data_IF_616884805903
#
_entry.id   IF_616884805903
#
_cell.length_a   1.000
_cell.length_b   1.000
_cell.length_c   1.000
_cell.angle_alpha   90.00
_cell.angle_beta   90.00
_cell.angle_gamma   90.00
#
_symmetry.space_group_name_H-M   'P 1'
#
loop_
_entity.id
_entity.type
_entity.pdbx_description
1 polymer ?
#
# COMPACT_ATOMS: atom_id res chain seq x y z
N UNK A 1 3.21 17.84 1.64
CA UNK A 1 1.73 17.00 1.70
C UNK A 1 2.10 15.74 2.53
N UNK A 2 1.11 14.96 3.19
CA UNK A 2 1.09 13.55 3.72
C UNK A 2 0.45 12.50 2.40
N UNK A 3 2.04 12.08 2.31
CA UNK A 3 1.77 10.95 1.38
C UNK A 3 0.92 9.85 1.29
N UNK A 4 0.89 9.05 2.99
CA UNK A 4 -0.25 8.34 3.28
C UNK A 4 -1.42 8.80 3.06
N UNK A 5 -1.36 9.89 3.21
CA UNK A 5 -3.38 10.21 2.61
C UNK A 5 -3.46 10.41 1.63
N UNK A 6 -3.04 10.40 0.27
CA UNK A 6 -2.83 10.08 -0.71
C UNK A 6 -2.92 8.83 -1.08
N UNK A 7 -2.20 7.98 -0.37
CA UNK A 7 -2.15 6.88 -0.33
C UNK A 7 -3.47 5.83 0.22
N UNK A 8 -3.96 6.26 0.78
CA UNK A 8 -5.55 5.81 1.46
C UNK A 8 -6.57 6.54 0.53
N UNK A 9 -6.37 7.20 0.26
CA UNK A 9 -7.68 8.29 -0.44
C UNK A 9 -7.93 7.40 -2.05
N UNK A 10 -6.43 7.44 -2.15
CA UNK A 10 -5.90 6.41 -3.88
C UNK A 10 -6.66 5.20 -3.71
N UNK A 11 -6.37 4.11 -2.47
CA UNK A 11 -6.83 3.00 -2.11
C UNK A 11 -8.56 2.86 -2.39
N UNK A 12 -9.18 3.74 -1.69
CA UNK A 12 -10.71 3.86 -1.10
C UNK A 12 -11.34 3.71 -2.77
N UNK A 13 -10.39 5.03 -3.64
CA UNK A 13 -11.16 5.18 -4.78
C UNK A 13 -10.91 4.22 -5.57
N UNK A 14 -10.38 3.25 -5.81
CA UNK A 14 -9.67 2.40 -7.23
C UNK A 14 -9.59 1.49 -6.87
N UNK A 15 -9.53 0.49 -5.50
CA UNK A 15 -9.80 -0.47 -5.42
C UNK A 15 -10.78 -1.09 -4.73
N UNK A 16 -12.05 -1.48 -5.67
CA UNK A 16 -13.17 -1.52 -5.30
C UNK A 16 -13.61 -2.36 -4.52
N UNK A 17 -13.07 -3.61 -4.54
CA UNK A 17 -13.96 -4.65 -3.23
C UNK A 17 -13.19 -4.04 -1.73
N UNK A 18 -12.46 -2.91 -1.69
CA UNK A 18 -12.36 -2.35 -0.49
C UNK A 18 -13.62 -1.50 -0.06
N UNK A 19 -14.23 -1.40 0.99
CA UNK A 19 -15.27 -0.90 1.77
C UNK A 19 -14.71 0.24 1.85
N UNK A 20 -15.66 1.16 1.91
CA UNK A 20 -15.71 3.05 1.86
C UNK A 20 -14.32 3.19 3.20
N UNK A 21 -13.67 2.39 3.97
CA UNK A 21 -12.89 2.98 5.12
C UNK A 21 -11.59 1.84 5.20
N UNK A 22 -10.68 2.19 5.31
CA UNK A 22 -9.72 1.41 5.26
C UNK A 22 -8.79 2.56 7.00
N UNK A 23 -8.18 1.71 7.72
CA UNK A 23 -7.74 2.22 9.18
C UNK A 23 -5.74 2.39 8.41
N UNK A 24 -5.56 3.67 9.49
CA UNK A 24 -4.59 4.18 9.58
C UNK A 24 -3.58 3.62 10.96
N UNK A 25 -2.68 2.86 11.01
CA UNK A 25 -1.85 2.51 11.83
C UNK A 25 -2.55 2.13 12.91
N UNK A 26 -3.27 1.46 12.91
CA UNK A 26 -4.24 0.76 13.84
C UNK A 26 -5.16 -0.17 13.12
N UNK A 27 -5.23 -1.74 13.35
CA UNK A 27 -6.09 -3.05 12.84
C UNK A 27 -6.81 -3.41 14.56
N UNK A 28 -7.78 -3.19 13.67
CA UNK A 28 -8.85 -3.71 14.84
C UNK A 28 -8.92 -5.34 14.72
N UNK A 29 -8.98 -6.09 15.44
CA UNK A 29 -9.15 -7.71 15.03
C UNK A 29 -10.79 -7.63 14.95
N UNK A 30 -11.05 -7.66 13.95
CA UNK A 30 -12.34 -7.56 13.62
C UNK A 30 -12.25 -8.18 12.08
N UNK A 31 -13.17 -9.21 11.80
CA UNK A 31 -13.62 -9.69 10.34
C UNK A 31 -13.95 -8.69 9.40
N UNK A 32 -12.81 -8.63 8.26
CA UNK A 32 -13.09 -7.91 7.34
C UNK A 32 -12.49 -6.15 7.70
N UNK A 33 -11.83 -6.12 8.49
CA UNK A 33 -10.64 -5.03 8.43
C UNK A 33 -9.93 -4.91 7.73
N UNK A 34 -9.40 -3.68 6.76
CA UNK A 34 -8.65 -3.70 6.04
C UNK A 34 -7.68 -2.42 6.75
N UNK A 35 -6.15 -2.40 6.85
CA UNK A 35 -5.54 -1.13 7.46
C UNK A 35 -4.40 -0.86 6.60
N UNK A 36 -4.14 0.56 6.69
CA UNK A 36 -2.73 0.71 5.89
C UNK A 36 -1.73 1.50 6.76
N UNK A 37 -0.88 0.82 6.97
CA UNK A 37 0.26 1.19 7.83
C UNK A 37 1.26 2.28 7.13
N UNK A 38 2.17 2.96 8.02
CA UNK A 38 3.49 3.42 7.82
C UNK A 38 4.52 2.17 7.78
N UNK A 39 5.34 1.70 6.81
CA UNK A 39 6.51 1.35 7.03
C UNK A 39 7.67 2.28 7.35
N UNK A 40 8.15 2.82 5.79
CA UNK A 40 9.34 3.74 5.68
C UNK A 40 8.75 4.90 4.96
N UNK A 41 8.38 5.88 5.39
CA UNK A 41 8.32 7.37 5.02
C UNK A 41 9.39 7.49 4.09
N UNK A 42 8.93 8.70 3.06
CA UNK A 42 9.60 9.03 2.22
C UNK A 42 11.27 9.38 2.41
N UNK A 43 11.80 8.51 1.56
CA UNK A 43 13.14 8.59 1.41
C UNK A 43 13.77 8.80 0.20
N UNK A 44 15.02 9.68 0.07
CA UNK A 44 15.37 10.28 -1.19
C UNK A 44 16.63 8.97 -1.19
N UNK A 45 16.53 8.44 -2.53
CA UNK A 45 17.71 6.97 -2.86
C UNK A 45 18.67 7.50 -3.35
N UNK A 46 18.51 8.61 -4.65
CA UNK A 46 19.12 9.18 -5.52
C UNK A 46 18.81 10.69 -6.08
N UNK A 47 19.81 11.26 -6.34
CA UNK A 47 19.71 12.47 -7.13
C UNK A 47 20.57 12.09 -9.09
N UNK A 48 19.79 12.45 -9.36
CA UNK A 48 20.19 12.66 -11.20
C UNK A 48 20.77 14.14 -11.70
N UNK A 49 21.70 13.48 -12.59
CA UNK A 49 22.33 14.55 -13.07
C UNK A 49 21.70 15.96 -13.67
N UNK A 50 20.32 16.00 -13.92
CA UNK A 50 19.32 17.02 -13.77
C UNK A 50 18.66 17.65 -13.07
N UNK A 51 19.28 17.18 -11.41
CA UNK A 51 18.86 17.48 -9.92
C UNK A 51 17.52 16.97 -9.59
N UNK A 52 16.60 15.88 -10.06
CA UNK A 52 15.47 15.49 -9.62
C UNK A 52 15.98 14.63 -8.51
N UNK A 53 15.48 14.05 -7.64
CA UNK A 53 15.52 13.44 -6.39
C UNK A 53 14.37 12.23 -6.88
N UNK A 54 15.11 11.10 -7.03
CA UNK A 54 14.52 9.87 -6.70
C UNK A 54 14.13 9.18 -5.84
N UNK A 55 12.96 9.15 -5.24
CA UNK A 55 12.23 9.20 -3.97
C UNK A 55 11.85 7.46 -3.81
N UNK A 56 11.43 7.19 -2.87
CA UNK A 56 10.13 6.10 -2.37
C UNK A 56 9.58 6.40 -1.02
N UNK A 57 8.50 5.79 -0.90
CA UNK A 57 7.43 5.25 0.24
C UNK A 57 7.04 3.71 0.28
N UNK A 58 7.33 3.15 1.49
CA UNK A 58 7.03 1.69 1.57
C UNK A 58 5.40 2.18 2.65
N UNK A 59 4.80 1.40 2.00
CA UNK A 59 3.67 0.87 3.39
C UNK A 59 2.61 -0.20 3.18
N UNK A 60 2.18 -0.89 4.30
CA UNK A 60 1.86 -2.22 4.45
C UNK A 60 0.36 -2.30 4.56
N UNK A 61 -0.05 -3.40 4.44
CA UNK A 61 -1.41 -3.49 4.32
C UNK A 61 -1.84 -4.56 5.12
N UNK A 62 -2.35 -4.66 6.27
CA UNK A 62 -3.36 -5.78 6.95
C UNK A 62 -4.90 -5.89 6.43
N UNK A 63 -4.98 -6.84 6.65
CA UNK A 63 -6.48 -7.42 6.30
C UNK A 63 -6.83 -8.98 6.99
N UNK A 64 -7.63 -8.60 8.18
CA UNK A 64 -8.44 -9.49 9.00
C UNK A 64 -9.52 -10.75 8.49
N UNK A 65 -9.35 -11.67 8.58
CA UNK A 65 -10.41 -12.65 7.91
C UNK A 65 -10.85 -13.63 9.00
N UNK A 66 -11.86 -14.37 8.96
CA UNK A 66 -12.26 -15.38 9.40
C UNK A 66 -10.90 -16.61 9.37
N UNK A 67 -10.97 -17.39 10.27
CA UNK A 67 -9.53 -18.52 10.04
C UNK A 67 -10.27 -19.88 10.99
N UNK A 68 -9.93 -20.83 9.46
CA UNK A 68 -10.71 -22.19 10.08
C UNK A 68 -8.86 -22.82 10.62
N UNK A 69 -9.19 -22.92 11.92
CA UNK A 69 -7.88 -24.02 12.56
C UNK A 69 -7.80 -25.68 12.31
N UNK A 70 -8.84 -26.02 11.66
CA UNK A 70 -9.26 -27.53 10.99
C UNK A 70 -8.11 -27.48 9.76
N UNK A 71 -8.21 -26.70 8.80
CA UNK A 71 -8.07 -26.52 7.70
C UNK A 71 -9.16 -27.26 6.41
N UNK A 72 -9.99 -27.90 6.95
CA UNK A 72 -10.99 -28.35 6.54
C UNK A 72 -12.11 -28.26 5.51
N UNK A 73 -11.91 -26.77 5.14
CA UNK A 73 -13.01 -26.24 4.65
C UNK A 73 -12.08 -25.08 3.87
N UNK A 74 -12.62 -24.32 3.13
CA UNK A 74 -12.22 -23.22 1.85
C UNK A 74 -11.99 -22.50 2.81
N UNK A 75 -12.23 -21.57 3.79
CA UNK A 75 -12.40 -20.42 4.40
C UNK A 75 -11.04 -19.43 4.19
N UNK A 76 -9.88 -20.64 4.79
CA UNK A 76 -8.25 -19.89 4.62
C UNK A 76 -7.78 -19.93 3.17
N UNK A 77 -8.32 -20.79 1.91
CA UNK A 77 -8.18 -20.27 0.94
C UNK A 77 -8.49 -19.05 0.42
N UNK A 78 -10.09 -18.99 0.81
CA UNK A 78 -10.71 -17.89 0.35
C UNK A 78 -10.17 -16.15 0.34
N UNK A 79 -9.64 -16.45 2.10
CA UNK A 79 -8.93 -15.55 2.50
C UNK A 79 -7.46 -15.42 2.03
N UNK A 80 -6.76 -15.98 1.44
CA UNK A 80 -5.49 -15.83 0.68
C UNK A 80 -6.20 -15.27 -0.83
N UNK A 81 -7.30 -15.50 -1.27
CA UNK A 81 -7.45 -15.30 -2.58
C UNK A 81 -7.83 -13.91 -2.38
N UNK A 82 -8.24 -13.30 -1.28
CA UNK A 82 -9.09 -12.20 -1.39
C UNK A 82 -7.22 -11.25 -1.01
N UNK A 83 -6.80 -11.58 -0.55
CA UNK A 83 -5.26 -10.69 -0.23
C UNK A 83 -4.42 -10.93 -1.33
N UNK A 84 -4.13 -11.88 -2.04
CA UNK A 84 -3.49 -12.15 -3.52
C UNK A 84 -4.22 -11.27 -4.49
N UNK A 85 -5.41 -11.22 -4.61
CA UNK A 85 -5.91 -10.53 -5.27
C UNK A 85 -5.83 -8.67 -5.49
N UNK A 86 -5.80 -8.54 -4.10
CA UNK A 86 -5.65 -7.05 -3.57
C UNK A 86 -3.58 -6.93 -4.34
N UNK A 87 -2.56 -7.85 -3.95
CA UNK A 87 -1.38 -7.34 -3.58
C UNK A 87 -1.56 -7.35 -5.53
N UNK A 88 -1.79 -7.91 -6.45
CA UNK A 88 -1.60 -8.85 -7.59
C UNK A 88 -2.07 -7.48 -8.35
N UNK A 89 -3.46 -6.63 -7.81
CA UNK A 89 -3.82 -5.56 -8.11
C UNK A 89 -3.25 -4.03 -8.16
N UNK A 90 -2.19 -4.21 -6.75
CA UNK A 90 -1.40 -3.57 -6.30
C UNK A 90 0.10 -3.52 -8.12
N UNK A 91 0.39 -4.72 -7.97
CA UNK A 91 1.88 -5.10 -8.62
C UNK A 91 2.01 -4.84 -10.03
N UNK A 92 0.21 -4.93 -10.76
CA UNK A 92 -0.08 -4.66 -11.63
C UNK A 92 -0.58 -3.51 -12.76
N UNK A 93 -0.34 -2.61 -11.42
CA UNK A 93 -1.34 -1.15 -12.03
C UNK A 93 -0.59 -0.66 -12.97
N UNK A 94 -1.37 0.26 -13.55
CA UNK A 94 -0.93 1.02 -14.80
C UNK A 94 -1.14 2.25 -14.59
N UNK A 95 0.07 3.07 -15.61
CA UNK A 95 0.29 5.04 -15.03
C UNK A 95 -0.69 5.74 -14.97
N UNK A 96 -2.01 5.43 -15.39
CA UNK A 96 -3.10 5.80 -15.84
C UNK A 96 -4.29 5.73 -14.35
N UNK A 97 -3.69 4.83 -13.38
CA UNK A 97 -4.72 4.86 -12.42
C UNK A 97 -3.30 5.16 -11.09
N UNK A 98 -2.38 5.68 -11.02
CA UNK A 98 -1.24 5.47 -10.09
C UNK A 98 -2.08 6.59 -9.07
N UNK A 99 -1.39 6.77 -7.95
CA UNK A 99 -1.79 8.10 -6.89
C UNK A 99 -1.38 9.51 -7.28
N UNK A 100 -2.57 9.96 -7.18
CA UNK A 100 -1.42 11.70 -7.52
C UNK A 100 -0.55 12.52 -6.09
N UNK A 101 1.04 12.31 -6.23
CA UNK A 101 1.27 13.15 -5.51
C UNK A 101 1.95 14.21 -5.41
N UNK A 102 1.02 14.64 -6.41
CA UNK A 102 1.07 16.43 -7.40
C UNK A 102 1.95 16.43 -8.02
N UNK A 103 2.11 17.77 -8.38
CA UNK A 103 2.13 18.00 -10.14
C UNK A 103 3.83 17.71 -9.74
N UNK A 104 4.62 18.19 -8.95
CA UNK A 104 6.49 18.09 -8.37
C UNK A 104 6.24 16.63 -8.62
N UNK A 105 6.10 15.54 -8.66
CA UNK A 105 6.25 14.59 -7.99
C UNK A 105 5.68 13.67 -9.45
N UNK A 106 6.27 12.33 -10.20
CA UNK A 106 6.18 11.58 -11.15
C UNK A 106 6.44 10.02 -10.27
N UNK A 107 5.41 9.28 -10.43
CA UNK A 107 5.25 7.98 -9.66
C UNK A 107 5.93 7.33 -10.97
N UNK A 108 7.27 6.84 -10.67
CA UNK A 108 8.17 5.64 -11.47
C UNK A 108 7.37 4.22 -11.84
N UNK A 109 6.86 3.67 -10.58
CA UNK A 109 7.16 2.41 -10.19
C UNK A 109 5.89 2.15 -8.81
N UNK A 110 5.21 1.07 -8.73
CA UNK A 110 4.21 0.27 -7.83
C UNK A 110 4.55 -0.60 -7.57
N UNK A 111 5.41 -1.44 -6.53
CA UNK A 111 5.55 -2.88 -6.36
C UNK A 111 5.34 -3.21 -5.37
N UNK A 112 4.65 -4.61 -4.99
CA UNK A 112 4.90 -5.47 -4.00
C UNK A 112 6.17 -6.22 -3.29
N UNK A 113 6.13 -6.05 -2.48
CA UNK A 113 7.40 -6.91 -1.79
C UNK A 113 7.53 -7.89 -1.68
N UNK A 114 6.23 -8.36 -1.18
CA UNK A 114 5.95 -9.90 -0.31
C UNK A 114 5.42 -11.27 -1.56
N UNK A 115 6.08 -12.04 -1.98
CA UNK A 115 5.45 -12.61 -2.72
C UNK A 115 4.21 -13.38 -2.22
N UNK A 116 4.59 -13.63 -1.07
CA UNK A 116 3.60 -14.23 -0.34
C UNK A 116 3.02 -13.09 1.14
N UNK A 117 1.67 -13.29 1.62
CA UNK A 117 1.81 -12.14 2.71
C UNK A 117 2.17 -12.94 3.98
N UNK A 118 2.65 -12.35 4.75
CA UNK A 118 2.59 -12.86 6.28
C UNK A 118 1.51 -13.29 6.74
N UNK A 119 1.35 -14.09 7.65
CA UNK A 119 0.08 -14.90 8.41
C UNK A 119 0.20 -15.07 9.74
N UNK A 120 -0.35 -14.11 10.63
CA UNK A 120 -0.37 -13.84 11.69
C UNK A 120 -2.14 -14.55 13.02
N UNK A 121 -2.10 -15.41 13.31
CA UNK A 121 -3.13 -16.68 13.61
C UNK A 121 -3.19 -15.95 15.13
N UNK A 122 -4.76 -15.87 15.26
CA UNK A 122 -5.48 -15.74 16.56
C UNK A 122 -6.50 -16.63 16.94
N UNK A 123 -5.69 -18.17 17.24
CA UNK A 123 -6.81 -19.44 17.72
C UNK A 123 -8.29 -18.76 18.16
N UNK A 124 -7.83 -18.15 19.45
CA UNK A 124 -8.83 -17.75 20.40
C UNK A 124 -10.19 -17.06 19.84
N UNK A 125 -10.29 -15.84 18.95
CA UNK A 125 -10.53 -15.91 17.96
C UNK A 125 -11.25 -15.85 16.40
N UNK A 126 -10.72 -16.98 16.17
CA UNK A 126 -10.70 -17.60 15.06
C UNK A 126 -10.43 -16.84 13.78
N UNK A 127 -9.46 -15.83 13.99
CA UNK A 127 -9.44 -14.51 13.56
C UNK A 127 -7.65 -14.96 12.74
N UNK A 128 -7.62 -14.36 11.29
CA UNK A 128 -5.82 -14.21 11.10
C UNK A 128 -5.90 -13.11 10.23
N UNK A 129 -4.54 -12.37 10.45
CA UNK A 129 -4.43 -11.31 9.58
C UNK A 129 -2.91 -11.62 9.57
N UNK A 130 -3.55 -10.86 7.93
CA UNK A 130 -2.51 -11.23 6.47
C UNK A 130 -2.30 -9.49 6.50
N UNK A 131 -0.56 -9.95 5.88
CA UNK A 131 0.52 -8.63 6.22
C UNK A 131 1.19 -8.53 5.00
N UNK A 132 1.22 -7.79 3.79
CA UNK A 132 2.25 -7.19 2.83
C UNK A 132 2.75 -5.97 2.93
N UNK A 133 3.65 -5.88 2.12
CA UNK A 133 3.94 -4.45 1.77
C UNK A 133 4.37 -4.34 0.41
N UNK A 134 3.99 -2.84 -0.01
CA UNK A 134 4.25 -1.91 -1.06
C UNK A 134 4.94 -0.85 -1.05
N UNK A 135 5.79 -0.71 -2.21
CA UNK A 135 6.47 0.49 -2.33
C UNK A 135 6.25 1.09 -3.68
N UNK A 136 6.23 2.64 -3.05
CA UNK A 136 5.83 3.46 -4.96
C UNK A 136 7.37 4.08 -4.63
N UNK A 137 8.01 4.13 -6.02
CA UNK A 137 8.78 5.07 -6.20
C UNK A 137 8.52 5.83 -7.13
N UNK A 138 9.34 6.97 -6.99
CA UNK A 138 8.43 8.48 -7.79
C UNK A 138 9.95 9.50 -7.79
N UNK A 139 9.60 10.46 -8.58
CA UNK A 139 10.93 11.41 -8.92
C UNK A 139 10.00 12.68 -8.11
N UNK A 140 11.04 13.60 -7.31
CA UNK A 140 10.63 14.66 -7.23
C UNK A 140 11.39 15.57 -8.50
N UNK A 141 10.66 16.65 -9.04
CA UNK A 141 11.30 16.86 -10.40
C UNK A 141 11.80 18.58 -9.09
N UNK A 142 12.72 18.74 -9.83
CA UNK A 142 13.84 20.35 -9.46
C UNK A 142 12.95 21.59 -9.72
N UNK A 143 12.68 21.53 -8.14
CA UNK A 143 11.99 23.19 -7.69
C UNK A 143 12.83 24.05 -8.76
N UNK A 144 11.93 25.26 -9.48
CA UNK A 144 12.43 26.49 -10.15
C UNK A 144 12.71 26.93 -9.05
N UNK A 145 13.62 28.10 -9.09
CA UNK A 145 14.74 28.95 -7.91
C UNK A 145 13.95 30.03 -8.60
N UNK A 146 12.86 30.84 -8.01
CA UNK A 146 12.22 31.85 -8.45
C UNK A 146 12.90 33.18 -8.15
N UNK A 147 13.83 32.87 -7.48
CA UNK A 147 14.73 34.02 -6.55
C UNK A 147 15.71 34.36 -8.30
N UNK A 148 15.83 33.44 -8.95
CA UNK A 148 16.62 33.33 -10.38
C UNK A 148 16.67 34.57 -10.98
N UNK A 149 14.78 34.46 -10.82
CA UNK A 149 14.45 35.36 -11.85
C UNK A 149 14.26 37.52 -11.81
N UNK A 150 14.61 37.42 -11.15
CA UNK A 150 14.97 38.69 -10.41
C UNK A 150 15.90 39.46 -11.21
#
# INVERSE_FOLDING_TARGET
MNLYRQINKWLIDKYKPLNDWIYFNATPVTQGTVALNSVTGERAISKDILGRKHKEITFGIDMISVYDNTGTSNTNLDAMDEVLNFSDWLDNITSDNYPDFGKNNTIEKIEVLNNVPDIFINETNSLAKYEFQARIKYVEERKENNNAKT
#
